data_IF_324325426317
#
_entry.id   IF_324325426317
#
_cell.length_a   1.000
_cell.length_b   1.000
_cell.length_c   1.000
_cell.angle_alpha   90.00
_cell.angle_beta   90.00
_cell.angle_gamma   90.00
#
_symmetry.space_group_name_H-M   'P 1'
#
loop_
_entity.id
_entity.type
_entity.pdbx_description
1 polymer ?
#
# COMPACT_ATOMS: atom_id res chain seq x y z
N UNK A 1 -4.39 -16.92 -3.27
CA UNK A 1 -5.41 -16.82 -1.42
C UNK A 1 -5.19 -15.26 -1.23
N UNK A 2 -5.89 -15.13 -0.82
CA UNK A 2 -5.26 -13.51 0.69
C UNK A 2 -4.96 -14.18 1.96
N UNK A 3 -3.46 -14.60 1.92
CA UNK A 3 -2.79 -14.99 3.02
C UNK A 3 -2.29 -14.56 3.82
N UNK A 4 -1.59 -14.63 5.07
CA UNK A 4 -0.12 -14.61 5.69
C UNK A 4 0.98 -14.29 5.03
N UNK A 5 1.60 -13.30 4.92
CA UNK A 5 3.35 -13.04 4.48
C UNK A 5 4.64 -14.00 5.25
N UNK A 6 4.35 -15.15 5.67
CA UNK A 6 5.07 -16.04 6.59
C UNK A 6 6.48 -15.87 6.00
N UNK A 7 6.63 -15.74 4.35
CA UNK A 7 7.83 -15.13 3.92
C UNK A 7 8.49 -14.01 4.23
N UNK A 8 7.98 -13.39 3.72
CA UNK A 8 8.35 -11.97 4.00
C UNK A 8 8.26 -11.56 5.79
N UNK A 9 7.20 -11.82 5.89
CA UNK A 9 7.64 -11.53 7.85
C UNK A 9 9.15 -12.27 8.28
N UNK A 10 9.28 -13.53 7.89
CA UNK A 10 10.62 -14.21 8.35
C UNK A 10 11.72 -13.29 7.64
N UNK A 11 11.68 -13.22 6.67
CA UNK A 11 12.99 -12.12 5.97
C UNK A 11 13.10 -10.60 7.15
N UNK A 12 11.99 -10.34 7.65
CA UNK A 12 11.76 -9.06 8.35
C UNK A 12 12.31 -9.49 9.74
N UNK A 13 12.24 -10.36 10.08
CA UNK A 13 12.65 -10.98 11.44
C UNK A 13 14.24 -11.39 11.41
N UNK A 14 14.63 -12.22 10.74
CA UNK A 14 15.81 -12.59 10.23
C UNK A 14 16.74 -11.25 10.20
N UNK A 15 16.61 -10.24 8.98
CA UNK A 15 17.02 -9.16 8.92
C UNK A 15 17.38 -8.22 10.60
N UNK A 16 16.34 -8.41 11.46
CA UNK A 16 16.29 -7.18 12.71
C UNK A 16 17.15 -7.96 13.76
N UNK A 17 17.38 -9.84 13.80
CA UNK A 17 18.07 -10.65 14.46
C UNK A 17 19.40 -10.56 13.92
N UNK A 18 19.58 -9.98 12.84
CA UNK A 18 21.31 -10.41 12.51
C UNK A 18 21.86 -9.67 13.30
N UNK A 19 23.47 -10.45 13.57
CA UNK A 19 24.26 -9.87 14.89
C UNK A 19 25.89 -9.82 13.89
N UNK A 20 26.03 -10.10 12.87
CA UNK A 20 27.46 -10.11 12.14
C UNK A 20 28.22 -9.05 12.34
N UNK A 21 29.70 -9.44 12.10
CA UNK A 21 30.74 -8.54 12.68
C UNK A 21 31.07 -7.25 11.77
N UNK A 22 30.37 -7.28 10.89
CA UNK A 22 30.40 -6.19 10.21
C UNK A 22 30.74 -4.76 10.45
N UNK A 23 31.21 -4.13 10.02
CA UNK A 23 30.78 -2.56 10.70
C UNK A 23 29.57 -1.57 10.35
N UNK A 24 28.81 -0.81 11.32
CA UNK A 24 27.76 -0.65 11.24
C UNK A 24 27.19 -0.05 10.36
N UNK A 25 27.94 1.06 9.55
CA UNK A 25 27.41 1.24 7.85
C UNK A 25 27.55 0.17 7.42
N UNK A 26 28.44 -0.85 7.16
CA UNK A 26 27.79 -1.89 5.67
C UNK A 26 26.47 -2.59 6.56
N UNK A 27 26.47 -2.90 7.94
CA UNK A 27 25.36 -3.46 8.21
C UNK A 27 23.65 -2.66 7.83
N UNK A 28 23.98 -1.54 7.65
CA UNK A 28 22.79 -0.39 7.72
C UNK A 28 22.17 -0.46 6.38
N UNK A 29 23.30 -0.60 5.29
CA UNK A 29 23.56 -0.53 4.20
C UNK A 29 22.89 -1.90 3.55
N UNK A 30 23.94 -2.84 4.09
CA UNK A 30 23.31 -4.24 3.08
C UNK A 30 22.09 -4.97 4.01
N UNK A 31 21.95 -4.89 4.98
CA UNK A 31 20.57 -5.14 5.97
C UNK A 31 20.86 -6.60 5.68
N UNK A 32 22.05 -7.23 6.39
CA UNK A 32 22.14 -8.71 6.44
C UNK A 32 21.09 -9.79 6.77
N UNK A 33 21.06 -10.94 6.27
CA UNK A 33 20.13 -12.03 7.25
C UNK A 33 21.13 -13.30 7.44
N UNK A 34 21.01 -14.04 7.78
CA UNK A 34 21.30 -15.56 7.56
C UNK A 34 20.69 -16.78 7.25
N UNK A 35 20.35 -17.55 6.53
CA UNK A 35 19.73 -18.40 5.92
C UNK A 35 20.60 -19.78 5.74
N UNK A 36 19.61 -20.63 6.38
CA UNK A 36 20.13 -22.25 6.19
C UNK A 36 20.26 -22.20 4.37
N UNK A 37 20.94 -23.16 3.90
CA UNK A 37 21.34 -23.71 2.46
C UNK A 37 19.98 -24.36 2.18
N UNK A 38 19.43 -23.95 1.09
CA UNK A 38 18.38 -24.96 0.44
C UNK A 38 16.96 -25.14 1.09
N UNK A 39 16.91 -23.53 2.46
CA UNK A 39 15.78 -23.57 3.11
C UNK A 39 15.20 -22.65 2.59
N UNK A 40 14.12 -22.23 3.08
CA UNK A 40 13.07 -21.24 3.11
C UNK A 40 13.37 -20.18 4.19
N UNK A 41 12.87 -19.38 3.97
CA UNK A 41 13.27 -18.41 5.01
C UNK A 41 12.78 -18.24 6.13
N UNK A 42 11.42 -18.93 6.06
CA UNK A 42 10.53 -19.44 7.74
C UNK A 42 11.52 -20.58 7.94
N UNK A 43 11.44 -21.92 7.10
CA UNK A 43 12.31 -22.69 8.10
C UNK A 43 14.08 -22.39 8.44
N UNK A 44 14.36 -21.47 7.73
CA UNK A 44 15.72 -20.82 8.53
C UNK A 44 15.23 -20.09 9.20
N UNK A 45 14.31 -19.25 9.50
CA UNK A 45 13.90 -18.60 11.07
C UNK A 45 13.69 -19.83 11.89
N UNK A 46 13.28 -20.60 11.68
CA UNK A 46 12.30 -21.88 12.87
C UNK A 46 13.86 -22.39 13.53
N UNK A 47 14.74 -22.71 12.47
CA UNK A 47 16.20 -23.80 12.72
C UNK A 47 17.12 -22.53 13.40
N UNK A 48 17.08 -21.29 13.39
CA UNK A 48 18.07 -20.19 14.17
C UNK A 48 17.44 -20.00 15.46
N UNK A 49 15.35 -20.38 15.79
CA UNK A 49 15.13 -20.26 16.78
C UNK A 49 15.65 -21.02 17.74
N UNK A 50 15.49 -22.58 16.96
CA UNK A 50 15.27 -24.22 18.28
C UNK A 50 17.39 -23.98 17.77
N UNK A 51 17.88 -23.42 17.58
CA UNK A 51 19.81 -23.45 17.23
C UNK A 51 19.91 -24.68 17.09
N UNK A 52 19.58 -25.39 15.60
CA UNK A 52 19.76 -26.43 15.07
C UNK A 52 21.04 -26.18 14.04
N UNK A 53 21.94 -27.30 14.10
CA UNK A 53 22.90 -26.79 13.52
C UNK A 53 22.99 -27.53 12.32
N UNK A 54 23.68 -26.49 11.09
CA UNK A 54 23.66 -26.64 9.17
C UNK A 54 24.44 -25.53 9.19
N UNK A 55 24.53 -25.73 7.59
CA UNK A 55 25.37 -24.41 7.01
C UNK A 55 24.10 -23.70 6.42
N UNK A 56 25.09 -22.72 6.63
CA UNK A 56 24.57 -21.57 6.68
C UNK A 56 25.09 -20.47 6.16
N UNK A 57 24.52 -19.45 5.24
CA UNK A 57 25.32 -18.70 5.02
C UNK A 57 24.74 -17.10 4.60
N UNK A 58 25.13 -15.84 4.80
CA UNK A 58 24.60 -14.59 4.81
C UNK A 58 24.75 -14.14 3.38
N UNK A 59 23.29 -13.72 3.64
CA UNK A 59 22.16 -12.74 2.43
C UNK A 59 22.08 -11.35 2.85
N UNK A 60 23.13 -10.63 1.51
CA UNK A 60 22.50 -9.02 1.58
C UNK A 60 20.96 -8.59 0.73
N UNK A 61 20.66 -7.50 1.32
CA UNK A 61 19.85 -7.22 0.82
C UNK A 61 19.21 -5.55 0.60
N UNK A 62 20.31 -4.95 0.17
CA UNK A 62 20.93 -3.92 -0.24
C UNK A 62 19.81 -2.95 -1.05
N UNK A 63 19.19 -3.80 -1.96
CA UNK A 63 17.99 -3.23 -2.82
C UNK A 63 16.88 -1.95 -2.03
N UNK A 64 16.67 -1.99 -0.55
CA UNK A 64 15.77 -1.24 0.24
C UNK A 64 16.49 -0.28 1.50
N UNK A 65 15.38 0.65 2.06
CA UNK A 65 15.92 0.72 2.76
C UNK A 65 15.95 0.30 4.14
N UNK A 66 14.80 -0.53 3.95
CA UNK A 66 14.18 -1.64 5.50
C UNK A 66 13.55 -0.67 6.50
N UNK A 67 13.17 0.43 6.30
CA UNK A 67 12.76 1.48 7.61
C UNK A 67 12.19 0.79 8.50
N UNK A 68 11.11 -0.20 8.27
CA UNK A 68 10.49 -0.80 9.06
C UNK A 68 11.61 -1.50 10.39
N UNK A 69 12.92 -1.81 9.89
CA UNK A 69 13.25 -1.95 11.16
C UNK A 69 13.45 -1.17 12.27
N UNK A 70 13.70 0.59 11.97
CA UNK A 70 13.62 1.11 13.32
C UNK A 70 12.18 1.05 13.83
N UNK A 71 11.43 0.83 14.13
CA UNK A 71 10.18 0.39 14.31
C UNK A 71 10.19 -1.38 15.07
N UNK A 72 10.51 -1.89 14.43
CA UNK A 72 10.85 -3.68 14.28
C UNK A 72 11.59 -4.19 15.69
N UNK A 73 12.68 -3.35 15.46
CA UNK A 73 13.90 -4.12 16.68
C UNK A 73 13.16 -3.68 18.04
N UNK A 74 13.49 -1.99 18.25
CA UNK A 74 12.34 -1.80 19.20
C UNK A 74 11.30 -2.95 20.19
N UNK A 75 10.69 -2.96 19.31
CA UNK A 75 9.57 -3.98 19.58
C UNK A 75 10.00 -5.21 19.82
N UNK A 76 10.73 -5.71 18.90
CA UNK A 76 11.35 -7.01 19.46
C UNK A 76 12.30 -7.20 20.80
N UNK A 77 12.94 -5.98 21.05
CA UNK A 77 13.87 -6.09 22.28
C UNK A 77 12.56 -6.03 23.41
N UNK A 78 11.41 -5.33 23.63
CA UNK A 78 10.02 -5.53 24.68
C UNK A 78 9.09 -6.62 24.60
N UNK A 79 9.19 -6.87 23.48
CA UNK A 79 7.68 -8.05 23.40
C UNK A 79 8.19 -8.85 22.11
N UNK A 80 7.29 -10.39 22.88
CA UNK A 80 7.47 -11.05 21.88
C UNK A 80 6.72 -10.89 20.28
N UNK A 81 6.99 -11.97 19.30
CA UNK A 81 5.84 -11.89 18.57
C UNK A 81 4.28 -11.96 18.43
N UNK A 82 3.67 -12.67 19.21
CA UNK A 82 2.15 -12.14 19.91
C UNK A 82 1.75 -11.24 20.15
N UNK A 83 2.80 -10.35 21.03
CA UNK A 83 2.72 -9.47 21.64
C UNK A 83 2.61 -8.05 20.65
N UNK A 84 3.20 -8.17 19.96
CA UNK A 84 3.31 -7.15 18.41
C UNK A 84 2.19 -7.44 17.67
N UNK A 85 2.09 -8.59 17.41
CA UNK A 85 0.95 -8.54 16.72
C UNK A 85 -0.54 -8.52 17.10
N UNK A 86 -0.87 -8.03 19.07
CA UNK A 86 -1.44 -7.63 19.41
C UNK A 86 -1.54 -6.02 19.77
N UNK A 87 -0.20 -5.67 19.65
CA UNK A 87 0.02 -4.44 19.86
C UNK A 87 -0.94 -3.87 18.22
N UNK A 88 0.11 -4.29 17.16
CA UNK A 88 -0.48 -3.89 15.55
C UNK A 88 -2.03 -3.98 15.78
N UNK A 89 -2.92 -5.20 15.84
CA UNK A 89 -4.32 -5.18 15.87
C UNK A 89 -5.14 -4.27 16.51
N UNK A 90 -4.73 -3.95 17.95
CA UNK A 90 -5.39 -2.57 18.29
C UNK A 90 -5.03 -1.50 18.26
N UNK A 91 -3.97 -1.15 17.67
CA UNK A 91 -3.42 0.50 17.10
C UNK A 91 -4.13 0.95 15.85
N UNK A 92 -3.86 -0.88 14.87
CA UNK A 92 -5.23 -0.37 13.90
C UNK A 92 -6.39 -0.31 14.15
N UNK A 93 -7.41 -0.89 14.86
CA UNK A 93 -8.44 -0.99 15.52
C UNK A 93 -8.88 0.77 16.00
N UNK A 94 -7.87 1.24 16.95
CA UNK A 94 -7.70 2.36 17.55
C UNK A 94 -7.92 3.95 16.11
N UNK A 95 -7.07 3.50 15.30
CA UNK A 95 -7.13 4.33 14.44
C UNK A 95 -8.33 4.05 13.01
N UNK A 96 -8.48 3.25 12.88
CA UNK A 96 -9.62 3.14 12.31
C UNK A 96 -10.91 3.07 12.70
N UNK A 97 -10.86 3.44 13.71
CA UNK A 97 -12.02 3.91 15.24
C UNK A 97 -12.30 5.21 14.94
N UNK A 98 -10.83 5.75 15.17
CA UNK A 98 -10.88 7.56 15.09
C UNK A 98 -10.84 8.00 13.72
N UNK A 99 -10.68 7.76 12.66
CA UNK A 99 -11.32 8.05 11.05
C UNK A 99 -12.52 7.92 11.07
N UNK A 100 -13.07 6.90 11.61
CA UNK A 100 -14.65 6.43 11.44
C UNK A 100 -15.41 7.85 12.30
N UNK A 101 -15.20 7.97 13.66
CA UNK A 101 -15.28 8.94 14.65
C UNK A 101 -15.31 10.32 13.77
N UNK A 102 -14.48 10.45 13.22
CA UNK A 102 -14.01 11.68 12.17
C UNK A 102 -14.69 12.18 11.14
N UNK A 103 -15.26 10.83 10.71
CA UNK A 103 -15.88 10.98 9.50
C UNK A 103 -17.51 11.20 9.53
N UNK A 104 -17.75 10.40 10.70
CA UNK A 104 -19.06 10.57 10.85
C UNK A 104 -19.52 11.60 12.19
N UNK A 105 -19.03 12.41 12.54
CA UNK A 105 -18.85 14.02 13.38
C UNK A 105 -18.73 15.11 12.20
N UNK A 106 -17.82 14.95 11.43
CA UNK A 106 -17.18 15.80 10.56
C UNK A 106 -18.19 16.15 9.09
N UNK A 107 -16.81 17.01 8.18
CA UNK A 107 -17.81 16.93 6.84
C UNK A 107 -17.75 16.01 6.20
N UNK A 108 -17.21 14.76 6.14
CA UNK A 108 -16.76 13.90 5.56
C UNK A 108 -17.66 12.60 5.79
N UNK A 109 -19.12 12.52 4.77
CA UNK A 109 -19.94 11.64 4.82
C UNK A 109 -19.41 10.06 4.29
N UNK A 110 -18.03 10.07 4.46
CA UNK A 110 -17.90 8.95 3.38
C UNK A 110 -17.32 7.41 4.20
N UNK A 111 -17.91 7.26 5.57
CA UNK A 111 -17.30 6.07 6.71
C UNK A 111 -17.97 5.01 6.14
N UNK A 112 -19.49 4.96 5.31
CA UNK A 112 -19.34 3.25 4.77
C UNK A 112 -18.37 3.03 3.45
N UNK A 113 -18.06 4.28 2.73
CA UNK A 113 -16.78 3.73 1.55
C UNK A 113 -15.68 3.40 2.13
N UNK A 114 -15.08 4.48 2.74
CA UNK A 114 -14.12 3.67 3.52
C UNK A 114 -13.77 2.51 4.34
N UNK A 115 -15.07 2.21 5.16
CA UNK A 115 -15.08 0.39 5.63
C UNK A 115 -15.12 -0.52 4.60
N UNK A 116 -15.82 -0.41 3.58
CA UNK A 116 -15.59 -1.34 2.38
C UNK A 116 -14.54 -1.62 2.09
N UNK A 117 -13.67 -0.42 1.57
CA UNK A 117 -12.76 -0.05 1.24
C UNK A 117 -11.32 -0.87 2.31
N UNK A 118 -11.43 -0.59 3.55
CA UNK A 118 -10.43 -1.09 4.42
C UNK A 118 -10.99 -2.34 4.48
N UNK A 119 -11.93 -3.32 4.39
CA UNK A 119 -12.38 -4.19 4.54
C UNK A 119 -11.65 -5.29 3.36
N UNK A 120 -11.42 -4.77 2.02
CA UNK A 120 -10.88 -5.56 0.91
C UNK A 120 -9.08 -5.36 1.18
N UNK A 121 -8.78 -4.28 2.05
CA UNK A 121 -7.42 -4.27 2.40
C UNK A 121 -7.27 -5.88 3.19
N UNK A 122 -8.06 -6.40 3.55
CA UNK A 122 -8.16 -7.50 4.60
C UNK A 122 -7.44 -7.10 6.16
N UNK A 123 -8.15 -6.25 7.02
CA UNK A 123 -7.11 -5.67 8.17
C UNK A 123 -6.86 -6.71 9.30
N UNK A 124 -7.75 -8.27 9.26
CA UNK A 124 -6.77 -9.50 10.03
C UNK A 124 -5.55 -9.62 9.30
N UNK A 125 -5.68 -9.79 8.01
CA UNK A 125 -4.07 -10.54 7.54
C UNK A 125 -2.99 -9.12 7.91
N UNK A 126 -3.69 -7.98 7.41
CA UNK A 126 -2.84 -7.08 7.76
C UNK A 126 -2.20 -6.89 9.09
N UNK A 127 -2.83 -7.44 10.28
CA UNK A 127 -2.56 -7.50 11.82
C UNK A 127 -1.52 -8.58 12.25
N UNK A 128 -2.06 -9.49 11.21
CA UNK A 128 -1.08 -10.32 11.66
C UNK A 128 0.34 -10.58 10.68
N UNK A 129 0.58 -9.72 9.90
CA UNK A 129 1.52 -9.57 8.66
C UNK A 129 2.61 -8.29 8.65
N UNK A 130 3.63 -8.19 9.09
CA UNK A 130 4.11 -7.42 9.73
C UNK A 130 5.01 -6.52 8.52
N UNK A 131 4.88 -7.03 7.26
CA UNK A 131 4.93 -6.67 6.11
C UNK A 131 3.87 -5.70 5.72
N UNK A 132 2.87 -5.88 5.78
CA UNK A 132 1.58 -5.11 5.05
C UNK A 132 1.28 -3.84 6.16
N UNK A 133 2.07 -3.90 7.01
CA UNK A 133 1.40 -2.90 8.23
C UNK A 133 1.96 -1.59 8.07
N UNK A 134 3.16 -1.35 7.48
CA UNK A 134 3.81 -0.05 7.66
C UNK A 134 2.85 0.73 6.44
N UNK A 135 2.67 0.26 4.96
CA UNK A 135 1.78 0.57 3.99
C UNK A 135 0.81 1.47 4.93
N UNK A 136 0.02 0.47 5.25
CA UNK A 136 -0.88 0.32 6.22
C UNK A 136 -1.40 1.92 7.06
N UNK A 137 -0.61 1.61 7.74
CA UNK A 137 -0.26 2.83 8.85
C UNK A 137 0.49 4.13 8.21
N UNK A 138 0.85 4.22 6.91
CA UNK A 138 0.98 5.99 6.57
C UNK A 138 -0.28 5.79 5.61
N UNK A 139 -1.16 5.46 4.75
CA UNK A 139 -2.59 5.40 4.76
C UNK A 139 -2.96 5.93 5.81
N UNK A 140 -3.54 5.33 6.64
CA UNK A 140 -4.53 5.51 8.02
C UNK A 140 -4.22 6.84 8.39
N UNK A 141 -3.05 6.74 8.67
CA UNK A 141 -1.80 8.27 9.50
C UNK A 141 -2.67 9.73 8.39
N UNK A 142 -2.12 9.05 7.03
CA UNK A 142 -2.65 10.31 6.00
C UNK A 142 -3.94 11.04 5.75
N UNK A 143 -4.87 9.83 6.01
CA UNK A 143 -6.38 10.53 6.04
C UNK A 143 -6.67 10.82 7.35
N UNK A 144 -5.89 10.39 8.47
CA UNK A 144 -6.21 11.29 9.89
C UNK A 144 -5.48 12.63 9.70
N UNK A 145 -4.44 12.91 8.62
CA UNK A 145 -4.18 13.93 8.77
C UNK A 145 -4.97 15.51 7.88
N UNK A 146 -5.60 14.44 6.80
CA UNK A 146 -6.74 15.45 5.54
C UNK A 146 -7.71 15.53 6.78
N UNK A 147 -8.11 14.90 7.41
CA UNK A 147 -9.72 14.92 8.02
C UNK A 147 -9.44 15.83 9.29
N UNK A 148 -8.31 15.79 9.83
CA UNK A 148 -7.75 17.07 11.07
C UNK A 148 -7.63 18.29 10.47
N UNK A 149 -7.29 18.47 9.20
CA UNK A 149 -6.88 20.04 8.70
C UNK A 149 -8.30 20.21 7.60
N UNK A 150 -9.54 19.64 7.37
CA UNK A 150 -10.23 19.48 6.41
C UNK A 150 -10.30 20.28 5.20
N UNK A 151 -9.30 21.51 4.84
CA UNK A 151 -9.23 21.75 3.97
C UNK A 151 -7.71 22.37 3.39
N UNK A 152 -7.09 21.20 2.52
CA UNK A 152 -5.32 21.73 2.99
C UNK A 152 -5.44 23.08 0.94
N UNK A 153 -4.58 23.39 1.22
CA UNK A 153 -3.93 23.72 -0.09
C UNK A 153 -3.28 23.06 -1.08
N UNK A 154 -3.01 23.01 -1.90
CA UNK A 154 -2.87 22.72 -3.33
C UNK A 154 -0.90 22.98 -3.11
N UNK A 155 -0.54 23.56 -2.52
CA UNK A 155 1.11 22.89 -1.99
C UNK A 155 1.16 22.31 -0.64
N UNK A 156 0.37 22.39 0.16
CA UNK A 156 0.01 21.42 1.17
C UNK A 156 -0.47 19.96 0.96
N UNK A 157 -1.20 19.72 -0.29
CA UNK A 157 -1.39 18.51 -0.64
C UNK A 157 -0.33 17.71 -1.55
N UNK A 158 0.32 18.59 -2.17
CA UNK A 158 1.33 18.04 -2.66
C UNK A 158 2.90 17.86 -2.46
N UNK A 159 2.85 18.73 -0.62
CA UNK A 159 3.67 18.23 0.37
C UNK A 159 3.76 16.50 0.70
N UNK A 160 2.23 16.56 1.16
CA UNK A 160 2.18 15.64 2.40
C UNK A 160 2.08 14.31 1.13
N UNK A 161 1.93 14.59 0.09
CA UNK A 161 1.94 13.06 -0.73
C UNK A 161 3.62 12.83 -1.51
N UNK A 162 4.30 13.84 -1.48
CA UNK A 162 5.68 14.13 -1.56
C UNK A 162 6.52 13.50 -0.61
N UNK A 163 5.98 13.05 0.77
CA UNK A 163 6.37 13.03 1.82
C UNK A 163 6.04 11.35 1.84
N UNK A 164 4.63 11.35 1.28
CA UNK A 164 4.46 9.87 1.68
C UNK A 164 4.93 8.70 0.58
N UNK A 165 5.00 9.42 -0.31
CA UNK A 165 6.25 8.61 -1.53
C UNK A 165 7.46 8.38 -0.79
N UNK A 166 8.12 9.46 -0.13
CA UNK A 166 9.26 9.20 0.32
C UNK A 166 9.20 8.10 1.33
N UNK A 167 8.24 8.24 2.31
CA UNK A 167 7.65 7.60 3.30
C UNK A 167 7.66 5.72 3.00
N UNK A 168 7.03 5.67 1.98
CA UNK A 168 6.50 4.24 1.82
C UNK A 168 7.81 3.70 0.56
N UNK A 169 8.33 4.36 -0.17
CA UNK A 169 9.97 3.72 -0.80
C UNK A 169 10.86 3.54 0.96
N UNK A 170 10.60 3.91 1.66
CA UNK A 170 11.50 3.68 2.97
C UNK A 170 11.16 2.54 3.70
N UNK A 171 9.48 2.54 3.85
CA UNK A 171 9.27 1.02 4.45
C UNK A 171 8.99 -0.08 4.19
N UNK A 172 8.37 0.32 2.72
CA UNK A 172 7.75 -0.99 2.05
C UNK A 172 8.62 -1.65 1.21
N UNK A 173 8.37 -2.89 1.49
CA UNK A 173 9.17 -4.05 -0.07
C UNK A 173 8.18 -4.13 -0.86
N UNK A 174 8.32 -3.19 -2.00
CA UNK A 174 6.94 -3.16 -2.81
C UNK A 174 5.60 -4.29 -3.12
N UNK A 175 4.87 -3.65 -1.39
CA UNK A 175 3.79 -4.15 -1.40
C UNK A 175 2.35 -3.97 -1.96
N UNK A 176 2.07 -3.25 -1.18
CA UNK A 176 0.59 -2.22 -2.13
C UNK A 176 0.80 -1.14 -2.04
N UNK A 177 1.91 -0.09 -2.38
CA UNK A 177 2.22 1.18 -2.18
C UNK A 177 1.04 2.08 -2.68
N UNK A 178 0.63 1.99 -3.26
CA UNK A 178 -0.39 2.82 -4.39
C UNK A 178 -1.62 3.41 -3.47
N UNK A 179 -2.05 2.74 -1.68
CA UNK A 179 -3.15 3.06 -1.51
C UNK A 179 -2.78 3.91 -0.70
N UNK A 180 -1.03 4.61 -0.17
CA UNK A 180 -0.49 5.51 0.07
C UNK A 180 -0.44 7.01 -0.49
N UNK A 181 -1.01 6.93 -2.11
CA UNK A 181 -1.39 7.76 -2.70
C UNK A 181 -2.90 7.94 -3.01
N UNK A 182 -3.89 7.13 -3.18
CA UNK A 182 -4.88 6.36 -3.55
C UNK A 182 -5.81 7.54 -2.72
N UNK A 183 -6.04 7.26 -1.21
CA UNK A 183 -6.62 6.75 0.01
C UNK A 183 -6.76 9.19 0.15
N UNK A 184 -5.10 9.20 0.48
CA UNK A 184 -5.26 10.41 0.41
C UNK A 184 -5.45 11.88 -0.49
N UNK A 185 -5.25 10.93 -2.11
CA UNK A 185 -6.16 11.78 -3.17
C UNK A 185 -7.33 11.86 -3.35
N UNK A 186 -8.13 10.65 -3.37
CA UNK A 186 -9.37 11.03 -3.19
C UNK A 186 -10.23 11.70 -2.09
N UNK A 187 -9.65 12.25 -0.99
CA UNK A 187 -9.87 12.89 0.01
C UNK A 187 -9.87 13.98 -0.21
N UNK A 188 -8.59 14.46 -1.18
CA UNK A 188 -8.13 15.86 -1.87
C UNK A 188 -9.30 15.59 -2.61
N UNK A 189 -9.31 15.47 -3.74
CA UNK A 189 -10.49 15.62 -4.82
C UNK A 189 -11.86 15.64 -4.03
N UNK A 190 -11.93 14.85 -3.26
CA UNK A 190 -13.55 15.16 -2.19
C UNK A 190 -13.87 16.64 -2.43
N UNK A 191 -13.00 17.60 -1.95
CA UNK A 191 -13.08 19.17 -1.91
C UNK A 191 -12.68 20.21 -3.04
N UNK A 192 -12.80 19.54 -4.33
CA UNK A 192 -12.48 19.98 -5.25
C UNK A 192 -13.91 20.31 -6.25
N UNK A 193 -14.68 21.17 -6.13
CA UNK A 193 -15.63 21.64 -7.11
C UNK A 193 -15.61 21.53 -8.26
N UNK A 194 -14.34 22.06 -8.94
CA UNK A 194 -14.22 21.82 -10.14
C UNK A 194 -13.24 20.63 -11.07
N UNK A 195 -14.30 20.13 -11.87
CA UNK A 195 -13.62 18.73 -11.97
C UNK A 195 -12.22 18.91 -13.11
N UNK A 196 -12.12 20.18 -13.75
CA UNK A 196 -10.78 20.15 -14.56
C UNK A 196 -9.80 20.38 -13.57
N UNK A 197 -9.71 21.40 -12.19
CA UNK A 197 -8.75 21.39 -11.34
C UNK A 197 -8.23 19.77 -11.19
N UNK A 198 -9.53 19.76 -10.42
CA UNK A 198 -9.59 17.79 -9.76
C UNK A 198 -9.03 17.03 -11.10
N UNK A 199 -8.83 17.24 -12.07
CA UNK A 199 -8.05 16.34 -13.01
C UNK A 199 -6.94 16.80 -12.98
N UNK A 200 -6.54 17.81 -12.98
CA UNK A 200 -5.23 18.31 -12.99
C UNK A 200 -4.29 18.01 -11.81
N UNK A 201 -4.99 17.85 -10.27
CA UNK A 201 -4.80 17.62 -9.40
C UNK A 201 -4.58 16.22 -9.31
N UNK A 202 -4.95 14.94 -9.91
CA UNK A 202 -5.28 13.63 -10.46
C UNK A 202 -3.68 13.72 -10.62
N UNK A 203 -3.65 14.10 -11.93
CA UNK A 203 -1.67 14.45 -12.85
C UNK A 203 -0.73 14.84 -11.62
N UNK A 204 -0.92 16.15 -11.35
CA UNK A 204 -0.12 16.89 -10.36
C UNK A 204 0.71 15.90 -9.07
N UNK A 205 -0.43 15.75 -8.69
CA UNK A 205 -0.10 15.04 -6.90
C UNK A 205 0.12 13.62 -7.03
N UNK A 206 0.11 12.87 -8.29
CA UNK A 206 0.40 11.34 -8.67
C UNK A 206 2.06 11.58 -9.35
N UNK A 207 2.15 12.33 -10.14
CA UNK A 207 3.62 12.63 -10.26
C UNK A 207 3.76 13.09 -8.64
N UNK A 208 3.95 14.00 -8.16
CA UNK A 208 4.71 14.51 -7.04
C UNK A 208 5.18 13.68 -5.91
N UNK A 209 4.06 12.32 -5.86
CA UNK A 209 4.49 11.24 -4.95
C UNK A 209 5.25 10.51 -5.63
N UNK A 210 5.02 10.30 -7.14
CA UNK A 210 5.96 9.39 -7.57
C UNK A 210 7.43 9.69 -7.42
N UNK A 211 7.93 11.09 -7.64
CA UNK A 211 9.26 11.82 -7.57
C UNK A 211 9.63 11.26 -5.72
N UNK A 212 8.84 11.38 -5.07
CA UNK A 212 9.08 11.24 -3.73
C UNK A 212 9.93 9.89 -3.49
N UNK A 213 9.10 9.04 -4.61
CA UNK A 213 8.60 7.18 -4.38
C UNK A 213 10.24 6.96 -4.65
N UNK A 214 9.98 7.36 -6.22
CA UNK A 214 11.21 6.82 -6.78
C UNK A 214 12.53 7.67 -6.15
N UNK A 215 12.76 8.87 -6.06
CA UNK A 215 13.92 9.63 -5.39
C UNK A 215 13.91 9.21 -4.48
N UNK A 216 13.39 8.57 -3.44
CA UNK A 216 13.78 7.46 -2.51
C UNK A 216 14.51 6.25 -2.42
N UNK A 217 14.39 5.27 -3.76
CA UNK A 217 14.79 4.20 -4.02
C UNK A 217 16.40 4.87 -4.65
N UNK A 218 15.73 5.99 -5.68
CA UNK A 218 17.69 6.14 -5.95
C UNK A 218 18.47 6.68 -5.04
N UNK A 219 17.98 7.37 -4.16
CA UNK A 219 18.81 7.58 -2.85
C UNK A 219 19.36 6.69 -2.26
N UNK A 220 18.80 5.36 -1.66
CA UNK A 220 19.20 4.05 -1.94
C UNK A 220 20.72 3.94 -2.33
N UNK A 221 20.83 3.91 -3.69
CA UNK A 221 21.48 2.74 -4.57
C UNK A 221 22.45 4.15 -4.75
N UNK A 222 22.49 5.59 -4.96
CA UNK A 222 23.63 6.39 -4.83
C UNK A 222 24.09 6.52 -3.43
N UNK A 223 23.61 6.37 -2.21
CA UNK A 223 24.43 6.89 -1.17
C UNK A 223 25.22 5.14 -0.75
N UNK A 224 24.16 3.99 -0.81
CA UNK A 224 24.77 2.67 -0.59
C UNK A 224 26.10 2.17 -1.41
N UNK A 225 26.14 2.80 -2.72
CA UNK A 225 26.97 3.32 -3.53
C UNK A 225 28.29 3.33 -3.37
N UNK A 226 28.27 4.84 -3.05
CA UNK A 226 29.49 5.57 -2.48
C UNK A 226 30.10 4.69 -1.00
N UNK A 227 29.31 4.72 0.14
CA UNK A 227 29.29 4.34 1.24
C UNK A 227 29.95 2.56 1.04
N UNK A 228 29.77 1.62 0.27
CA UNK A 228 29.84 0.35 0.22
C UNK A 228 30.99 0.48 -0.83
N UNK A 229 31.53 1.30 -1.69
CA UNK A 229 32.34 1.49 -2.79
C UNK A 229 31.93 0.22 -3.46
N UNK A 230 30.30 -0.64 -3.63
CA UNK A 230 30.07 -1.42 -4.64
C UNK A 230 28.94 -0.33 -5.69
N UNK A 231 28.85 -1.27 -6.76
CA UNK A 231 27.64 -0.73 -7.97
C UNK A 231 26.45 -1.36 -6.96
N UNK A 232 25.15 -0.60 -6.57
CA UNK A 232 24.62 -1.13 -5.73
C UNK A 232 23.52 -1.07 -7.29
N UNK A 233 23.40 -0.33 -8.47
CA UNK A 233 22.48 0.00 -9.32
C UNK A 233 22.31 -1.71 -10.43
N UNK A 234 23.13 -1.87 -10.73
CA UNK A 234 23.68 -3.40 -11.10
C UNK A 234 22.38 -4.22 -10.30
N UNK A 235 22.42 -4.64 -9.44
CA UNK A 235 21.61 -5.68 -8.83
C UNK A 235 19.78 -4.66 -8.57
N UNK A 236 20.11 -3.56 -8.32
CA UNK A 236 18.95 -3.09 -8.48
C UNK A 236 17.82 -2.94 -10.04
N UNK A 237 18.46 -2.63 -10.63
CA UNK A 237 18.33 -2.27 -11.91
C UNK A 237 17.66 -3.75 -12.80
N UNK A 238 18.52 -4.54 -12.18
CA UNK A 238 18.23 -6.10 -12.73
C UNK A 238 17.48 -6.49 -12.37
N UNK A 239 16.97 -6.14 -10.72
CA UNK A 239 15.55 -7.11 -10.56
C UNK A 239 14.50 -6.02 -10.79
N UNK A 240 14.28 -4.96 -10.80
CA UNK A 240 13.37 -3.87 -10.99
C UNK A 240 12.92 -4.41 -12.77
N UNK A 241 14.20 -4.61 -14.08
CA UNK A 241 13.46 -5.00 -15.22
C UNK A 241 12.72 -6.36 -15.16
N UNK A 242 13.35 -7.23 -13.94
CA UNK A 242 12.41 -8.71 -13.77
C UNK A 242 11.47 -8.43 -13.50
N UNK A 243 10.95 -7.50 -11.96
CA UNK A 243 9.81 -7.35 -11.70
C UNK A 243 8.10 -6.15 -12.29
N UNK A 244 9.03 -5.38 -13.66
CA UNK A 244 8.59 -4.60 -14.50
C UNK A 244 8.21 -5.22 -15.76
N UNK A 245 8.75 -6.73 -16.01
CA UNK A 245 8.51 -7.65 -17.09
C UNK A 245 7.56 -8.15 -17.10
N UNK A 246 6.90 -8.57 -18.28
CA UNK A 246 5.58 -9.33 -18.48
C UNK A 246 5.67 -10.70 -19.13
N UNK A 247 6.73 -11.25 -17.73
CA UNK A 247 7.45 -12.49 -18.83
C UNK A 247 7.83 -13.13 -17.19
N UNK A 248 7.83 -14.35 -17.19
CA UNK A 248 7.20 -15.40 -16.17
C UNK A 248 7.61 -16.97 -16.25
N UNK A 249 9.17 -17.62 -15.74
CA UNK A 249 9.36 -18.98 -16.04
C UNK A 249 9.11 -19.04 -17.74
N UNK A 250 9.68 -18.05 -18.58
CA UNK A 250 10.19 -17.63 -19.90
C UNK A 250 8.74 -18.06 -20.83
N UNK A 251 7.70 -17.33 -20.39
CA UNK A 251 6.30 -17.21 -20.73
C UNK A 251 5.84 -15.80 -20.82
N UNK A 252 5.59 -15.57 -21.57
CA UNK A 252 4.63 -13.72 -21.78
C UNK A 252 3.43 -14.02 -21.24
N UNK A 253 2.93 -13.34 -19.83
CA UNK A 253 2.16 -12.85 -18.81
C UNK A 253 0.76 -11.81 -19.54
N UNK A 254 -0.32 -12.31 -19.46
CA UNK A 254 -1.09 -11.27 -20.33
C UNK A 254 -1.78 -10.70 -19.37
N UNK A 255 -1.98 -9.04 -19.16
CA UNK A 255 -2.50 -7.89 -18.57
C UNK A 255 -3.94 -8.66 -18.03
N UNK A 256 -4.38 -9.13 -18.53
CA UNK A 256 -5.90 -9.98 -18.56
C UNK A 256 -6.06 -10.77 -17.30
N UNK A 257 -5.02 -11.79 -17.18
CA UNK A 257 -4.18 -12.81 -16.27
C UNK A 257 -3.68 -12.16 -15.31
N UNK A 258 -3.00 -11.03 -15.32
CA UNK A 258 -2.85 -10.54 -13.63
C UNK A 258 -3.70 -9.67 -13.42
N UNK A 259 -4.73 -9.22 -13.82
CA UNK A 259 -6.20 -8.65 -13.48
C UNK A 259 -6.90 -9.27 -12.98
N UNK A 260 -7.34 -10.89 -13.23
CA UNK A 260 -7.64 -12.06 -13.23
C UNK A 260 -7.58 -12.50 -11.80
N UNK A 261 -6.25 -12.73 -12.04
CA UNK A 261 -5.51 -13.13 -10.73
C UNK A 261 -5.64 -12.86 -9.20
N UNK A 262 -5.61 -11.11 -9.85
CA UNK A 262 -5.44 -10.31 -8.16
C UNK A 262 -7.26 -10.11 -8.06
N UNK A 263 -8.18 -10.16 -9.37
CA UNK A 263 -9.71 -10.26 -8.67
C UNK A 263 -9.24 -11.38 -8.14
N UNK A 264 -9.70 -12.42 -8.82
CA UNK A 264 -9.81 -13.97 -7.79
C UNK A 264 -9.68 -14.04 -6.39
N UNK A 265 -8.76 -13.16 -5.68
CA UNK A 265 -8.53 -13.20 -4.37
C UNK A 265 -9.35 -12.63 -3.50
N UNK A 266 -10.19 -11.54 -4.52
CA UNK A 266 -11.45 -10.62 -4.03
C UNK A 266 -12.22 -11.70 -3.73
N UNK A 267 -12.88 -12.51 -4.64
CA UNK A 267 -14.06 -13.52 -5.02
C UNK A 267 -14.60 -14.14 -3.62
N UNK A 268 -14.46 -13.21 -2.63
CA UNK A 268 -14.71 -14.14 -1.20
C UNK A 268 -16.18 -13.54 -0.65
N UNK A 269 -16.99 -14.35 -0.21
CA UNK A 269 -18.49 -13.67 0.50
C UNK A 269 -18.40 -12.48 1.08
N UNK A 270 -17.57 -12.26 2.20
CA UNK A 270 -17.90 -11.12 2.86
C UNK A 270 -17.22 -9.93 2.21
N UNK A 271 -16.41 -9.55 1.18
CA UNK A 271 -16.42 -8.42 0.13
C UNK A 271 -17.41 -8.57 -0.66
N UNK A 272 -18.11 -9.25 -1.20
CA UNK A 272 -19.02 -9.75 -2.18
C UNK A 272 -20.11 -8.98 -1.91
N UNK A 273 -20.67 -9.53 -0.64
CA UNK A 273 -21.71 -9.05 0.54
C UNK A 273 -21.53 -7.50 0.63
N UNK A 274 -20.52 -7.21 1.07
CA UNK A 274 -20.28 -5.73 1.39
C UNK A 274 -20.44 -4.60 -0.13
N UNK A 275 -19.87 -5.30 -1.05
CA UNK A 275 -19.95 -4.56 -2.50
C UNK A 275 -21.53 -5.08 -2.86
N UNK A 276 -22.55 -5.72 -2.79
CA UNK A 276 -23.78 -5.82 -2.89
C UNK A 276 -24.24 -4.55 -2.24
N UNK A 277 -24.76 -4.62 -0.60
CA UNK A 277 -24.97 -3.97 -0.28
C UNK A 277 -24.66 -2.43 0.15
N UNK A 278 -23.63 -2.22 -0.52
CA UNK A 278 -23.60 -0.56 -0.96
C UNK A 278 -24.15 -0.29 -2.14
N UNK A 279 -24.02 -1.15 -3.28
CA UNK A 279 -24.34 -0.94 -4.22
C UNK A 279 -26.32 -0.88 -4.50
N UNK A 280 -26.91 -1.80 -3.48
CA UNK A 280 -28.22 -1.77 -3.82
C UNK A 280 -28.95 -0.53 -2.50
N UNK A 281 -27.69 -0.10 -1.63
CA UNK A 281 -28.03 1.30 -1.14
C UNK A 281 -28.14 2.30 -2.22
N UNK A 282 -26.52 2.39 -2.76
CA UNK A 282 -26.79 3.42 -4.03
C UNK A 282 -28.03 3.66 -4.99
N UNK A 283 -28.40 2.23 -5.31
CA UNK A 283 -29.84 2.09 -6.22
C UNK A 283 -30.89 2.27 -5.50
N UNK A 284 -31.06 2.02 -4.34
CA UNK A 284 -32.07 2.67 -3.92
C UNK A 284 -32.07 4.28 -3.96
N UNK A 285 -30.77 4.75 -3.24
CA UNK A 285 -30.62 6.48 -3.84
C UNK A 285 -30.95 7.15 -4.49
N UNK A 286 -30.93 6.55 -5.99
CA UNK A 286 -30.72 6.92 -6.75
C UNK A 286 -32.52 6.70 -7.48
N UNK A 287 -32.92 5.57 -7.46
CA UNK A 287 -33.87 5.55 -7.51
C UNK A 287 -35.40 6.52 -7.17
N UNK A 288 -35.11 6.74 -5.68
CA UNK A 288 -35.56 7.99 -4.90
C UNK A 288 -35.03 9.12 -5.17
N UNK A 289 -34.29 9.47 -5.90
CA UNK A 289 -33.40 11.09 -6.50
C UNK A 289 -34.88 11.58 -7.31
N UNK A 290 -35.70 12.04 -6.88
CA UNK A 290 -36.49 13.32 -8.02
C UNK A 290 -35.99 14.54 -8.56
N UNK A 291 -34.83 14.62 -8.34
CA UNK A 291 -34.07 15.45 -9.25
C UNK A 291 -33.72 15.42 -10.63
N UNK A 292 -33.81 16.34 -11.57
CA UNK A 292 -33.59 16.29 -12.87
C UNK A 292 -32.14 16.30 -13.10
N UNK A 293 -31.76 15.06 -13.96
CA UNK A 293 -30.00 14.21 -13.41
C UNK A 293 -29.48 15.33 -14.71
N UNK A 294 -28.76 15.98 -14.86
CA UNK A 294 -27.75 16.43 -15.64
C UNK A 294 -26.40 15.55 -15.57
N UNK A 295 -27.22 14.84 -16.77
CA UNK A 295 -26.06 13.33 -16.83
C UNK A 295 -24.66 13.58 -17.34
N UNK A 296 -24.30 14.69 -17.84
CA UNK A 296 -23.04 15.46 -18.57
C UNK A 296 -22.25 16.40 -17.29
N UNK A 297 -22.88 16.69 -16.05
CA UNK A 297 -22.04 17.01 -15.35
C UNK A 297 -21.77 16.63 -13.93
N UNK A 298 -22.71 15.39 -13.86
CA UNK A 298 -22.14 14.16 -13.23
C UNK A 298 -21.02 12.93 -13.78
N UNK A 299 -20.98 13.15 -15.26
CA UNK A 299 -20.07 12.38 -15.61
C UNK A 299 -18.74 13.32 -15.71
N UNK A 300 -18.57 14.13 -15.64
CA UNK A 300 -17.52 15.14 -15.54
C UNK A 300 -16.71 15.22 -14.21
N UNK A 301 -17.83 15.17 -13.49
CA UNK A 301 -17.58 15.35 -11.21
C UNK A 301 -17.17 13.80 -11.34
N UNK A 302 -17.47 12.68 -11.92
CA UNK A 302 -16.76 11.60 -11.66
C UNK A 302 -15.88 11.53 -12.21
N UNK A 303 -15.38 12.01 -13.38
CA UNK A 303 -14.18 11.62 -13.34
C UNK A 303 -12.60 11.85 -13.36
N UNK A 304 -12.67 12.46 -12.44
CA UNK A 304 -11.28 12.81 -11.38
C UNK A 304 -11.10 11.27 -10.69
N UNK A 305 -12.44 10.46 -10.29
CA UNK A 305 -12.54 9.24 -9.23
C UNK A 305 -12.43 7.59 -10.43
N UNK A 306 -12.57 8.14 -11.55
CA UNK A 306 -12.13 7.44 -12.50
C UNK A 306 -10.91 7.06 -12.77
N UNK A 307 -10.21 8.42 -12.83
CA UNK A 307 -9.00 8.60 -13.46
C UNK A 307 -8.07 7.64 -12.15
N UNK A 308 -8.31 8.05 -10.41
CA UNK A 308 -8.01 7.02 -9.57
C UNK A 308 -7.78 5.77 -9.10
N UNK A 309 -9.45 5.64 -9.92
CA UNK A 309 -9.45 4.51 -9.78
C UNK A 309 -8.73 3.22 -10.96
N UNK A 310 -8.22 3.54 -12.11
CA UNK A 310 -7.66 3.48 -13.06
C UNK A 310 -5.78 3.09 -12.49
N UNK A 311 -5.41 4.15 -11.41
CA UNK A 311 -3.82 4.06 -10.82
C UNK A 311 -3.70 2.59 -10.56
N UNK A 312 -4.15 1.58 -10.20
CA UNK A 312 -3.78 -0.07 -9.68
C UNK A 312 -3.40 -0.80 -10.91
N UNK A 313 -4.60 -0.31 -11.77
CA UNK A 313 -4.36 -1.05 -13.15
C UNK A 313 -3.20 -0.73 -14.12
N UNK A 314 -2.69 0.60 -13.98
CA UNK A 314 -1.34 0.83 -14.12
C UNK A 314 -0.35 0.56 -13.65
N UNK A 315 -0.26 0.44 -12.43
CA UNK A 315 0.48 -0.70 -11.61
C UNK A 315 1.04 -2.19 -11.93
N UNK A 316 -0.07 -2.78 -12.33
CA UNK A 316 -0.26 -3.86 -12.97
C UNK A 316 0.77 -3.87 -14.25
N UNK A 317 0.36 -2.58 -15.07
CA UNK A 317 1.20 -2.77 -16.58
C UNK A 317 2.86 -2.64 -15.96
N UNK A 318 2.52 -1.36 -14.91
CA UNK A 318 4.42 -0.95 -14.84
C UNK A 318 4.98 -2.21 -14.25
N UNK A 319 4.63 -2.98 -13.06
CA UNK A 319 5.10 -3.77 -12.25
C UNK A 319 4.49 -5.18 -12.70
N UNK A 320 4.34 -5.84 -13.82
CA UNK A 320 3.68 -6.55 -14.62
C UNK A 320 4.15 -8.08 -13.52
N UNK A 321 4.99 -8.89 -13.85
CA UNK A 321 5.82 -10.12 -13.43
C UNK A 321 5.85 -10.27 -11.95
N UNK A 322 5.85 -8.48 -11.36
CA UNK A 322 5.60 -8.97 -9.40
C UNK A 322 3.99 -9.06 -9.16
N UNK A 323 3.49 -8.33 -9.74
CA UNK A 323 2.05 -8.14 -9.69
C UNK A 323 1.25 -9.98 -10.09
N UNK A 324 1.64 -10.47 -10.74
CA UNK A 324 1.38 -11.58 -11.71
C UNK A 324 1.87 -13.00 -10.12
N UNK A 325 3.14 -12.80 -10.01
CA UNK A 325 3.54 -13.76 -8.91
C UNK A 325 3.02 -13.09 -7.40
N UNK A 326 3.06 -12.02 -6.84
CA UNK A 326 2.59 -11.50 -5.81
C UNK A 326 0.97 -11.36 -5.82
N UNK A 327 0.53 -11.84 -6.45
CA UNK A 327 -1.21 -11.56 -6.41
C UNK A 327 -1.90 -11.61 -5.19
N UNK A 328 -1.71 -12.62 -4.36
CA UNK A 328 -1.66 -12.63 -3.15
C UNK A 328 -2.19 -11.46 -2.05
N UNK A 329 -1.02 -10.58 -2.27
CA UNK A 329 -1.38 -9.06 -1.60
C UNK A 329 -0.54 -8.05 -2.66
N UNK A 330 -0.35 -7.74 -3.92
CA UNK A 330 -1.04 -6.61 -4.97
C UNK A 330 -2.29 -6.46 -4.93
N UNK A 331 -3.02 -7.08 -4.50
CA UNK A 331 -4.40 -7.28 -5.04
C UNK A 331 -5.23 -5.79 -4.18
N UNK A 332 -4.39 -6.05 -3.40
CA UNK A 332 -5.07 -4.57 -2.00
C UNK A 332 -4.77 -3.56 -2.55
N UNK A 333 -4.29 -3.66 -3.54
CA UNK A 333 -3.79 -1.79 -4.64
C UNK A 333 -5.78 -1.70 -4.90
N UNK A 334 -6.17 -2.74 -5.37
CA UNK A 334 -7.49 -2.62 -6.00
C UNK A 334 -8.23 -1.71 -4.76
N UNK A 335 -8.40 -1.63 -3.75
CA UNK A 335 -8.91 -0.90 -2.45
C UNK A 335 -8.79 0.34 -3.14
N UNK A 336 -8.20 1.37 -3.32
CA UNK A 336 -8.12 2.45 -4.04
C UNK A 336 -9.31 2.72 -4.82
N UNK A 337 -9.36 1.65 -6.12
CA UNK A 337 -10.57 1.87 -6.91
C UNK A 337 -11.72 1.45 -6.44
N UNK A 338 -12.04 0.69 -5.34
CA UNK A 338 -13.10 0.33 -4.74
C UNK A 338 -13.27 2.25 -4.08
N UNK A 339 -12.70 2.24 -3.60
CA UNK A 339 -12.53 3.58 -2.35
C UNK A 339 -12.75 4.80 -3.45
N UNK A 340 -12.25 5.49 -4.62
CA UNK A 340 -12.65 6.29 -5.59
C UNK A 340 -13.66 5.63 -5.86
N UNK A 341 -14.71 5.01 -6.62
CA UNK A 341 -15.08 4.88 -6.86
C UNK A 341 -16.76 5.40 -6.26
N UNK A 342 -16.27 4.34 -4.97
CA UNK A 342 -17.72 4.86 -4.19
C UNK A 342 -17.85 6.44 -4.12
N UNK A 343 -16.37 6.86 -3.33
CA UNK A 343 -16.53 8.33 -2.74
C UNK A 343 -17.22 9.02 -4.33
N UNK A 344 -16.64 8.94 -5.24
CA UNK A 344 -16.60 9.52 -6.33
C UNK A 344 -18.35 9.38 -6.70
N UNK A 345 -19.26 8.32 -6.46
CA UNK A 345 -20.52 8.10 -6.12
C UNK A 345 -21.15 9.05 -5.60
N UNK A 346 -20.77 8.38 -4.30
CA UNK A 346 -21.18 9.43 -3.61
C UNK A 346 -21.15 10.86 -3.46
N UNK A 347 -19.95 11.45 -4.18
CA UNK A 347 -20.14 12.80 -4.10
C UNK A 347 -20.95 13.64 -5.64
N UNK A 348 -20.94 12.87 -6.66
CA UNK A 348 -21.40 12.75 -7.67
C UNK A 348 -23.29 13.19 -7.57
N UNK A 349 -23.93 12.23 -6.48
CA UNK A 349 -24.93 12.46 -5.90
C UNK A 349 -25.36 13.58 -5.08
N UNK A 350 -24.22 13.65 -4.46
CA UNK A 350 -24.83 15.23 -3.10
C UNK A 350 -24.57 16.41 -4.44
N UNK A 351 -24.14 16.59 -5.39
CA UNK A 351 -23.80 18.01 -5.84
C UNK A 351 -25.36 18.58 -6.55
N UNK A 352 -26.26 17.52 -6.08
CA UNK A 352 -27.49 17.81 -6.16
C UNK A 352 -28.90 18.40 -5.56
N UNK A 353 -27.48 18.41 -4.12
CA UNK A 353 -28.33 19.13 -2.63
C UNK A 353 -27.93 20.51 -2.26
N UNK A 354 -26.99 21.33 -2.90
CA UNK A 354 -27.32 22.33 -2.90
C UNK A 354 -27.85 23.60 -4.29
#
# INVERSE_FOLDING_TARGET
MSQLDGWTDSIMLLNAIYSGAEKTVEKAMKVFRTEYRGEAPVTSLEYYANNVSGDTYNVSYSRYWHGYLVILKPLLFLFNLSDIRAINMFVQIALISYILWHMGYGHFKYSCEFIVSILMLNPVAISLSFQFSTVYYLMLLSVIYILKHNILSEKEGMFLLFNLGILTAFFDFLTYPLVTLGYPLVLLLEKEDSWTIAVRKVISHSLIWSIGYLGMWCGKWIIGSILLNENLFIDALGKAAVYTSMEYQEKSVQILQIISNNMKVINKMPIIISCLLISIYYIRRFIRSEKVINLKQRCLCFLPFILVSLIPFCWYLVAGTHSYVHYWFTYRELSVSIFALLVGIEKCMLTDSK
#
